data_IF_437353439141
#
_entry.id   IF_437353439141
#
_cell.length_a   1.000
_cell.length_b   1.000
_cell.length_c   1.000
_cell.angle_alpha   90.00
_cell.angle_beta   90.00
_cell.angle_gamma   90.00
#
_symmetry.space_group_name_H-M   'P 1'
#
loop_
_entity.id
_entity.type
_entity.pdbx_description
1 polymer ?
#
# COMPACT_ATOMS: atom_id res chain seq x y z
N UNK A 1 -4.35 1.12 -23.98
CA UNK A 1 -4.96 0.58 -22.49
C UNK A 1 -3.71 0.49 -21.29
N UNK A 2 -3.41 1.24 -20.57
CA UNK A 2 -2.31 1.35 -19.47
C UNK A 2 -2.55 0.00 -18.52
N UNK A 3 -1.70 -1.47 -18.52
CA UNK A 3 -1.86 -2.49 -17.72
C UNK A 3 -1.19 -2.04 -16.51
N UNK A 4 -1.32 -2.96 -15.58
CA UNK A 4 -0.68 -2.78 -14.17
C UNK A 4 1.08 -2.88 -14.13
N UNK A 5 1.72 -3.22 -15.09
CA UNK A 5 2.53 -3.27 -15.17
C UNK A 5 3.33 -2.47 -15.70
N UNK A 6 2.43 -1.55 -16.69
CA UNK A 6 2.93 -0.06 -16.73
C UNK A 6 2.69 0.66 -15.41
N UNK A 7 2.15 0.47 -14.72
CA UNK A 7 1.94 1.57 -13.45
C UNK A 7 2.69 1.36 -12.42
N UNK A 8 2.50 0.06 -12.33
CA UNK A 8 3.97 -0.41 -11.32
C UNK A 8 5.45 0.17 -12.11
N UNK A 9 5.60 0.33 -13.56
CA UNK A 9 6.64 1.24 -13.56
C UNK A 9 6.76 2.53 -13.96
N UNK A 10 5.86 2.98 -13.64
CA UNK A 10 6.05 4.69 -13.51
C UNK A 10 6.31 4.77 -12.08
N UNK A 11 5.72 4.49 -10.77
CA UNK A 11 5.44 4.34 -9.39
C UNK A 11 7.15 3.84 -8.45
N UNK A 12 7.60 4.14 -7.30
CA UNK A 12 8.04 3.66 -6.85
C UNK A 12 7.36 2.70 -5.70
N UNK A 13 6.48 1.97 -5.97
CA UNK A 13 5.66 1.26 -5.79
C UNK A 13 5.47 -0.20 -6.30
N UNK A 14 5.12 -1.27 -5.40
CA UNK A 14 5.01 -2.92 -5.77
C UNK A 14 3.41 -2.49 -6.26
N UNK A 15 2.81 -3.52 -6.71
CA UNK A 15 1.68 -4.16 -7.25
C UNK A 15 0.55 -4.46 -5.78
N UNK A 16 1.01 -5.49 -5.12
CA UNK A 16 0.74 -5.12 -4.00
C UNK A 16 0.44 -4.31 -2.62
N UNK A 17 1.42 -3.35 -3.09
CA UNK A 17 1.49 -1.66 -2.00
C UNK A 17 0.85 -0.82 -2.83
N UNK A 18 0.15 -0.93 -4.07
CA UNK A 18 -1.08 -0.21 -4.76
C UNK A 18 -2.09 -1.00 -4.34
N UNK A 19 -2.36 -2.35 -4.35
CA UNK A 19 -3.60 -3.08 -3.96
C UNK A 19 -4.04 -2.71 -2.82
N UNK A 20 -3.07 -2.23 -1.53
CA UNK A 20 -3.05 -2.22 0.11
C UNK A 20 -3.82 -0.74 0.42
N UNK A 21 -2.92 0.38 -0.67
CA UNK A 21 -3.90 1.22 -1.08
C UNK A 21 -4.97 1.78 -1.61
N UNK A 22 -5.21 0.95 -2.47
CA UNK A 22 -6.50 1.22 -3.41
C UNK A 22 -7.71 0.72 -2.48
N UNK A 23 -7.33 -0.40 -1.50
CA UNK A 23 -8.24 -1.26 -0.57
C UNK A 23 -8.92 -0.37 0.74
N UNK A 24 -7.68 0.56 1.29
CA UNK A 24 -8.00 1.47 2.50
C UNK A 24 -8.59 2.77 1.69
N UNK A 25 -8.27 3.14 0.84
CA UNK A 25 -9.00 4.71 0.48
C UNK A 25 -10.34 4.58 -0.23
N UNK A 26 -10.31 2.95 -0.79
CA UNK A 26 -11.64 2.74 -1.23
C UNK A 26 -11.73 3.71 -2.70
N UNK A 27 -10.33 3.32 -3.30
CA UNK A 27 -10.15 3.41 -4.77
C UNK A 27 -9.65 3.02 -6.05
N UNK A 28 -9.17 3.28 -7.21
CA UNK A 28 -9.02 2.55 -8.37
C UNK A 28 -7.94 2.55 -8.14
N UNK A 29 -6.85 1.39 -8.19
CA UNK A 29 -5.39 1.01 -8.03
C UNK A 29 -4.99 1.96 -8.85
N UNK A 30 -5.33 2.76 -10.00
CA UNK A 30 -4.20 3.99 -10.81
C UNK A 30 -4.54 4.69 -9.98
N UNK A 31 -5.09 4.80 -9.16
CA UNK A 31 -5.46 6.46 -8.16
C UNK A 31 -4.99 6.29 -7.17
N UNK A 32 -4.97 4.76 -6.35
CA UNK A 32 -4.09 4.64 -5.69
C UNK A 32 -2.24 4.32 -5.82
N UNK A 33 -1.95 4.43 -6.98
CA UNK A 33 -0.70 4.15 -7.62
C UNK A 33 -0.07 6.10 -7.58
N UNK A 34 -0.86 6.74 -7.97
CA UNK A 34 -0.86 8.10 -8.00
C UNK A 34 -0.74 9.04 -6.77
N UNK A 35 -1.59 8.51 -5.73
CA UNK A 35 -1.87 8.63 -4.51
C UNK A 35 -0.26 8.62 -3.80
N UNK A 36 -0.61 6.93 -3.13
CA UNK A 36 1.07 6.18 -3.37
C UNK A 36 1.98 6.82 -3.38
N UNK A 37 2.86 7.09 -4.86
CA UNK A 37 3.72 7.67 -5.21
C UNK A 37 3.60 9.14 -5.29
N UNK A 38 2.69 9.88 -4.80
CA UNK A 38 2.97 11.21 -4.59
C UNK A 38 3.43 11.76 -2.55
N UNK A 39 2.42 10.41 -2.23
CA UNK A 39 2.87 10.57 -0.75
C UNK A 39 4.34 10.10 -0.34
N UNK A 40 4.92 9.17 -1.59
CA UNK A 40 6.19 8.88 -0.71
C UNK A 40 7.30 9.59 -1.51
N UNK A 41 6.81 10.58 -1.96
CA UNK A 41 7.90 12.51 -2.58
C UNK A 41 7.77 12.90 -1.32
N UNK A 42 6.97 12.60 -0.39
CA UNK A 42 6.52 14.00 1.11
C UNK A 42 7.37 13.31 1.89
N UNK A 43 7.44 14.39 3.58
CA UNK A 43 8.72 14.16 4.00
C UNK A 43 8.10 13.27 5.33
N UNK A 44 6.74 13.03 5.07
CA UNK A 44 6.50 11.92 6.17
C UNK A 44 5.40 10.83 5.53
N UNK A 45 5.34 11.11 4.16
CA UNK A 45 4.34 10.11 3.13
C UNK A 45 4.48 8.58 3.56
N UNK A 46 5.77 7.92 3.14
CA UNK A 46 6.22 6.63 3.66
C UNK A 46 5.51 5.94 5.20
N UNK A 47 5.64 7.01 6.25
CA UNK A 47 5.21 6.77 7.56
C UNK A 47 3.34 6.62 7.08
N UNK A 48 2.32 7.15 6.33
CA UNK A 48 1.27 7.56 6.07
C UNK A 48 0.97 6.17 5.37
N UNK A 49 1.51 5.81 4.37
CA UNK A 49 1.48 4.10 3.49
C UNK A 49 1.24 3.47 4.72
N UNK A 50 2.61 3.01 5.71
CA UNK A 50 2.37 2.44 6.35
C UNK A 50 1.33 2.10 7.34
N UNK A 51 0.56 3.39 7.93
CA UNK A 51 -0.11 3.50 8.76
C UNK A 51 -1.73 2.96 8.54
N UNK A 52 -1.78 3.24 6.99
CA UNK A 52 -3.09 2.81 6.69
C UNK A 52 -3.05 1.25 6.15
N UNK A 53 -1.91 0.56 6.21
CA UNK A 53 -1.57 -0.68 5.94
C UNK A 53 -1.68 -1.50 7.17
N UNK A 54 -1.30 -0.73 8.76
CA UNK A 54 -1.35 -1.07 9.78
C UNK A 54 -2.96 -1.03 10.26
N UNK A 55 -3.64 0.42 9.99
CA UNK A 55 -4.74 0.00 10.10
C UNK A 55 -5.58 -1.25 9.23
N UNK A 56 -5.58 -1.39 8.40
CA UNK A 56 -6.12 -2.76 7.50
C UNK A 56 -5.57 -3.75 8.45
N UNK A 57 -4.79 -4.12 8.74
CA UNK A 57 -4.54 -5.24 9.38
C UNK A 57 -5.06 -5.43 10.63
N UNK A 58 -4.99 -4.21 11.70
CA UNK A 58 -5.81 -4.49 12.69
C UNK A 58 -7.89 -4.60 12.24
N UNK A 59 -7.87 -4.10 11.36
CA UNK A 59 -9.28 -4.18 10.92
C UNK A 59 -9.91 -5.48 10.30
N UNK A 60 -8.74 -5.97 9.49
CA UNK A 60 -8.99 -7.86 9.46
C UNK A 60 -9.05 -8.79 10.30
N UNK A 61 -8.01 -8.46 11.38
CA UNK A 61 -8.12 -9.24 12.37
C UNK A 61 -9.27 -9.08 13.12
N UNK A 62 -10.14 -7.60 13.27
CA UNK A 62 -11.11 -7.35 14.16
C UNK A 62 -12.25 -8.40 13.23
N UNK A 63 -11.95 -8.19 12.54
CA UNK A 63 -13.32 -9.93 11.45
C UNK A 63 -12.73 -10.81 11.44
N UNK A 64 -11.72 -11.19 12.35
CA UNK A 64 -11.01 -12.85 11.87
C UNK A 64 -10.66 -13.07 10.72
N UNK A 65 -10.33 -12.11 9.93
CA UNK A 65 -9.96 -12.70 8.75
C UNK A 65 -8.39 -12.51 8.55
N UNK A 66 -7.92 -14.19 9.80
CA UNK A 66 -6.61 -14.08 9.61
C UNK A 66 -5.59 -14.20 8.01
N UNK A 67 -6.00 -14.95 7.08
CA UNK A 67 -5.73 -14.44 5.63
C UNK A 67 -5.54 -13.59 5.34
N UNK A 68 -6.31 -12.66 5.01
CA UNK A 68 -6.21 -11.21 4.78
C UNK A 68 -5.29 -10.66 5.56
N UNK A 69 -5.47 -10.24 7.11
CA UNK A 69 -4.20 -10.00 7.97
C UNK A 69 -2.64 -10.20 7.24
N UNK A 70 -2.46 -11.75 7.02
CA UNK A 70 -1.50 -11.85 6.50
C UNK A 70 -0.42 -11.90 5.55
N UNK A 71 -1.34 -11.14 4.47
CA UNK A 71 -1.22 -11.06 3.06
C UNK A 71 -0.82 -9.48 3.81
N UNK A 72 -1.06 -8.83 3.66
CA UNK A 72 -0.83 -7.20 4.53
C UNK A 72 0.39 -7.32 5.18
N UNK A 73 0.17 -7.87 6.34
CA UNK A 73 1.32 -8.11 6.91
C UNK A 73 2.95 -8.32 5.91
N UNK A 74 2.87 -9.47 4.85
CA UNK A 74 3.44 -9.41 3.77
C UNK A 74 4.20 -8.06 3.29
N UNK A 75 3.14 -7.70 2.86
CA UNK A 75 3.12 -6.30 2.08
C UNK A 75 3.31 -4.86 2.90
N UNK A 76 3.06 -4.89 4.23
CA UNK A 76 3.73 -4.33 5.20
C UNK A 76 4.99 -4.39 4.99
N UNK A 77 6.01 -5.40 4.92
CA UNK A 77 7.10 -6.05 5.09
C UNK A 77 8.14 -5.13 4.40
N UNK A 78 7.71 -6.17 2.60
CA UNK A 78 7.90 -5.86 1.71
C UNK A 78 8.41 -4.15 1.71
N UNK A 79 6.95 -2.96 1.74
CA UNK A 79 7.11 -1.52 2.56
C UNK A 79 7.99 -1.27 2.87
N UNK A 80 8.23 -1.91 4.13
CA UNK A 80 9.39 -1.13 4.56
C UNK A 80 11.13 -1.35 4.62
N UNK A 81 11.26 -2.28 3.74
CA UNK A 81 12.29 -3.05 3.02
C UNK A 81 12.96 -2.08 1.95
N UNK A 82 11.71 -1.35 1.28
CA UNK A 82 12.30 -0.21 0.00
C UNK A 82 11.88 0.97 0.45
N UNK A 83 11.30 1.40 1.47
CA UNK A 83 10.71 2.63 1.99
C UNK A 83 11.44 2.78 3.45
N UNK A 84 12.23 3.63 3.73
CA UNK A 84 12.36 3.86 4.96
C UNK A 84 11.85 4.53 5.78
N UNK A 85 10.89 4.02 6.63
CA UNK A 85 10.18 5.14 7.42
C UNK A 85 10.82 5.69 8.92
N UNK A 86 11.15 6.45 8.67
CA UNK A 86 11.98 7.49 9.37
C UNK A 86 11.05 8.14 10.67
#
# INVERSE_FOLDING_TARGET
>A
MISMEDIVGLTDLEEDEIEAIAEHEHIPEVAAAALGDYLLHQANGASRVHEMIVEDIREALGRNDGPHAASLYVTLKHFMHHHSVA
#
